data_IF_129356616009
#
_entry.id   IF_129356616009
#
_cell.length_a   1.000
_cell.length_b   1.000
_cell.length_c   1.000
_cell.angle_alpha   90.00
_cell.angle_beta   90.00
_cell.angle_gamma   90.00
#
_symmetry.space_group_name_H-M   'P 1'
#
loop_
_entity.id
_entity.type
_entity.pdbx_description
1 polymer ?
#
# COMPACT_ATOMS: atom_id res chain seq x y z
N UNK A 1 0.58 -30.12 -10.06
CA UNK A 1 0.63 -28.87 -10.96
C UNK A 1 2.22 -28.43 -10.75
N UNK A 2 3.32 -28.15 -11.78
CA UNK A 2 4.26 -27.42 -11.83
C UNK A 2 4.01 -26.71 -11.15
N UNK A 3 5.37 -25.86 -10.42
CA UNK A 3 5.36 -24.42 -9.78
C UNK A 3 5.47 -23.87 -10.96
N UNK A 4 5.66 -22.32 -11.04
CA UNK A 4 5.53 -21.02 -11.59
C UNK A 4 7.28 -20.99 -11.75
N UNK A 5 7.90 -21.01 -13.27
CA UNK A 5 9.71 -20.76 -13.40
C UNK A 5 9.72 -19.72 -12.60
N UNK A 6 11.11 -20.03 -11.83
CA UNK A 6 11.87 -18.69 -11.01
C UNK A 6 10.69 -18.11 -10.09
N UNK A 7 9.81 -18.64 -9.93
CA UNK A 7 9.08 -17.40 -9.00
C UNK A 7 9.04 -17.90 -7.08
N UNK A 8 9.13 -17.43 -6.35
CA UNK A 8 10.02 -16.51 -4.98
C UNK A 8 8.47 -16.39 -4.31
N UNK A 9 8.05 -17.14 -3.19
CA UNK A 9 7.20 -16.82 -2.42
C UNK A 9 7.54 -15.85 -1.25
N UNK A 10 6.83 -14.62 -1.70
CA UNK A 10 7.54 -13.47 -1.26
C UNK A 10 6.84 -12.84 0.30
N UNK A 11 5.33 -13.42 0.01
CA UNK A 11 4.43 -13.36 1.11
C UNK A 11 2.99 -14.34 1.33
N UNK A 12 2.54 -15.46 2.30
CA UNK A 12 2.18 -16.31 2.95
C UNK A 12 1.07 -15.80 3.79
N UNK A 13 -0.09 -16.13 3.22
CA UNK A 13 -1.07 -15.65 4.19
C UNK A 13 -2.28 -17.17 4.09
N UNK A 14 -2.56 -17.71 5.58
CA UNK A 14 -3.65 -18.85 5.53
C UNK A 14 -4.87 -18.13 5.23
N UNK A 15 -5.60 -18.89 4.16
CA UNK A 15 -6.92 -18.26 3.71
C UNK A 15 -7.84 -19.57 3.97
N UNK A 16 -9.00 -19.14 3.84
CA UNK A 16 -10.10 -20.33 3.54
C UNK A 16 -11.39 -20.15 2.20
N UNK A 17 -10.71 -21.25 1.48
CA UNK A 17 -11.39 -20.99 -0.06
C UNK A 17 -12.77 -21.74 0.75
N UNK A 18 -13.66 -21.07 -0.59
CA UNK A 18 -15.07 -21.03 0.04
C UNK A 18 -15.49 -21.71 -1.77
N UNK A 19 -15.46 -23.21 -1.68
CA UNK A 19 -16.13 -23.93 -2.67
C UNK A 19 -17.88 -24.45 -3.01
N UNK A 20 -18.12 -24.17 -4.04
CA UNK A 20 -19.48 -24.58 -4.05
C UNK A 20 -20.03 -26.40 -3.47
N UNK A 21 -19.15 -26.95 -4.09
CA UNK A 21 -19.06 -28.13 -4.00
C UNK A 21 -18.61 -29.19 -2.68
N UNK A 22 -17.51 -28.58 -2.61
CA UNK A 22 -16.15 -29.03 -1.09
C UNK A 22 -16.56 -28.58 0.18
N UNK A 23 -17.66 -27.04 -0.11
CA UNK A 23 -17.54 -26.28 0.99
C UNK A 23 -16.37 -25.26 1.51
N UNK A 24 -16.12 -24.95 2.88
CA UNK A 24 -14.96 -24.44 2.96
C UNK A 24 -13.79 -25.37 3.83
N UNK A 25 -12.38 -25.10 2.92
CA UNK A 25 -11.31 -25.33 3.89
C UNK A 25 -10.09 -24.56 3.96
N UNK A 26 -9.23 -25.01 4.39
CA UNK A 26 -7.64 -24.05 4.64
C UNK A 26 -6.99 -23.82 3.42
N UNK A 27 -6.41 -23.18 2.99
CA UNK A 27 -5.13 -23.37 2.02
C UNK A 27 -4.11 -22.34 2.03
N UNK A 28 -3.21 -22.47 1.89
CA UNK A 28 -2.15 -21.05 1.48
C UNK A 28 -2.17 -20.30 0.67
N UNK A 29 -2.17 -19.24 0.84
CA UNK A 29 -2.41 -18.18 -0.39
C UNK A 29 -1.04 -17.04 -0.52
N UNK A 30 -0.01 -17.99 -1.52
CA UNK A 30 0.80 -16.98 -1.71
C UNK A 30 1.17 -15.84 -3.08
N UNK A 31 1.61 -15.22 -2.56
CA UNK A 31 2.08 -13.34 -3.17
C UNK A 31 3.58 -13.95 -3.52
N UNK A 32 3.63 -14.22 -4.61
CA UNK A 32 5.17 -14.27 -5.14
C UNK A 32 5.83 -13.48 -6.37
N UNK A 33 7.24 -13.54 -7.11
CA UNK A 33 7.74 -12.43 -7.32
C UNK A 33 7.23 -12.59 -9.00
N UNK A 34 6.43 -13.70 -9.40
CA UNK A 34 6.22 -13.68 -11.09
C UNK A 34 4.71 -14.49 -10.75
N UNK A 35 3.99 -14.58 -9.76
CA UNK A 35 2.60 -14.58 -9.90
C UNK A 35 2.00 -15.34 -8.33
N UNK A 36 0.70 -15.73 -7.76
CA UNK A 36 -0.10 -16.06 -7.20
C UNK A 36 -0.11 -17.55 -7.14
N UNK A 37 0.26 -18.51 -6.01
CA UNK A 37 0.02 -19.74 -5.96
C UNK A 37 -0.95 -19.71 -4.98
N UNK A 38 -1.78 -21.27 -4.42
CA UNK A 38 -2.35 -21.65 -3.63
C UNK A 38 -1.79 -22.83 -3.25
N UNK A 39 -1.26 -23.46 -1.65
CA UNK A 39 -1.25 -24.73 -1.54
C UNK A 39 -1.61 -25.26 -0.46
N UNK A 40 -1.63 -26.47 -0.53
CA UNK A 40 -3.08 -27.61 1.02
C UNK A 40 -2.11 -26.66 2.35
N UNK A 41 -2.31 -26.49 3.04
CA UNK A 41 -1.66 -26.46 4.19
C UNK A 41 -0.53 -27.80 4.69
N UNK A 42 -1.12 -28.65 4.63
CA UNK A 42 -0.25 -30.26 5.51
C UNK A 42 0.77 -30.63 4.42
N UNK A 43 0.75 -30.30 3.55
CA UNK A 43 2.30 -31.11 2.81
C UNK A 43 2.62 -29.74 1.44
N UNK A 44 2.22 -28.21 1.12
CA UNK A 44 2.47 -27.45 0.56
C UNK A 44 2.55 -27.95 -0.92
N UNK A 45 1.43 -28.91 -1.13
CA UNK A 45 1.26 -29.27 -2.72
C UNK A 45 0.28 -28.12 -2.99
N UNK A 46 0.87 -27.58 -4.48
CA UNK A 46 0.43 -26.52 -5.00
C UNK A 46 -0.92 -27.03 -5.80
N UNK A 47 -1.69 -25.67 -5.15
CA UNK A 47 -3.43 -26.32 -5.74
C UNK A 47 -3.66 -25.73 -7.22
N UNK A 48 -3.13 -24.15 -7.10
CA UNK A 48 -3.43 -23.29 -8.25
C UNK A 48 -2.43 -22.63 -8.58
N UNK A 49 -2.17 -22.32 -9.78
CA UNK A 49 -0.68 -21.43 -9.97
C UNK A 49 -1.17 -20.26 -11.23
N UNK A 50 -1.19 -19.16 -10.57
CA UNK A 50 -1.57 -18.32 -11.87
C UNK A 50 -0.25 -16.97 -11.53
N UNK A 51 0.55 -16.75 -13.29
CA UNK A 51 1.19 -15.81 -13.50
C UNK A 51 0.11 -14.69 -13.70
N UNK A 52 0.93 -13.55 -12.96
CA UNK A 52 0.47 -11.84 -12.77
C UNK A 52 -0.75 -11.41 -14.35
N UNK A 53 0.09 -12.17 -15.52
CA UNK A 53 -0.48 -11.92 -16.75
C UNK A 53 -2.00 -12.79 -17.13
N UNK A 54 -1.95 -13.81 -16.05
CA UNK A 54 -3.55 -14.05 -16.17
C UNK A 54 -4.44 -13.94 -15.40
N UNK A 55 -3.88 -13.20 -14.03
CA UNK A 55 -5.06 -12.61 -13.37
C UNK A 55 -5.91 -11.46 -14.09
N UNK A 56 -7.02 -12.18 -14.44
CA UNK A 56 -8.23 -11.15 -14.94
C UNK A 56 -8.70 -10.16 -13.92
N UNK A 57 -9.29 -10.45 -12.42
CA UNK A 57 -9.67 -9.59 -11.36
C UNK A 57 -9.17 -9.99 -10.43
N UNK A 58 -8.74 -9.31 -9.54
CA UNK A 58 -8.81 -9.22 -7.62
C UNK A 58 -9.27 -8.46 -7.13
N UNK A 59 -10.15 -8.60 -6.74
CA UNK A 59 -11.00 -7.59 -5.81
C UNK A 59 -11.54 -8.05 -4.26
N UNK A 60 -11.96 -7.03 -4.01
CA UNK A 60 -13.24 -7.56 -2.44
C UNK A 60 -14.21 -8.19 -2.70
N UNK A 61 -14.99 -9.03 -1.79
CA UNK A 61 -16.37 -9.25 -2.65
C UNK A 61 -17.08 -8.62 -1.73
N UNK A 62 -18.06 -8.36 -1.93
CA UNK A 62 -19.27 -7.48 -1.54
C UNK A 62 -19.50 -7.93 -0.37
N UNK A 63 -20.41 -7.43 0.91
CA UNK A 63 -21.08 -7.48 1.97
C UNK A 63 -20.22 -8.11 3.09
N UNK A 64 -18.76 -8.21 2.55
CA UNK A 64 -17.77 -9.51 3.82
C UNK A 64 -16.69 -9.05 4.14
N UNK A 65 -16.17 -8.42 5.19
CA UNK A 65 -14.85 -7.88 5.92
C UNK A 65 -14.03 -8.81 5.53
N UNK A 66 -13.89 -9.74 5.83
CA UNK A 66 -12.49 -10.84 5.25
C UNK A 66 -12.39 -11.57 3.48
N UNK A 67 -13.46 -11.56 2.77
CA UNK A 67 -14.01 -12.12 1.35
C UNK A 67 -13.45 -11.33 0.65
N UNK A 68 -12.72 -12.08 -0.69
CA UNK A 68 -12.15 -11.75 -1.54
C UNK A 68 -12.21 -12.60 -2.61
N UNK A 69 -12.17 -12.13 -4.38
CA UNK A 69 -12.37 -12.84 -5.51
C UNK A 69 -11.07 -12.78 -6.02
N UNK A 70 -10.74 -13.87 -6.44
CA UNK A 70 -9.60 -13.98 -8.05
C UNK A 70 -10.40 -14.79 -8.93
N UNK A 71 -10.33 -13.85 -9.87
CA UNK A 71 -10.79 -14.44 -11.09
C UNK A 71 -9.11 -14.90 -12.03
N UNK A 72 -9.30 -15.98 -12.84
CA UNK A 72 -7.99 -16.03 -13.22
C UNK A 72 -7.79 -17.35 -14.70
N UNK A 73 -7.24 -16.99 -15.79
CA UNK A 73 -7.39 -17.89 -16.52
C UNK A 73 -6.41 -19.01 -16.24
N UNK A 74 -6.91 -20.25 -16.57
CA UNK A 74 -6.26 -21.28 -16.75
C UNK A 74 -5.61 -21.70 -18.32
N UNK A 75 -4.62 -22.69 -18.06
CA UNK A 75 -3.98 -23.15 -19.32
C UNK A 75 -5.17 -23.17 -20.63
N UNK A 76 -5.97 -23.48 -20.24
CA UNK A 76 -6.85 -24.00 -21.47
C UNK A 76 -8.42 -23.04 -21.81
N UNK A 77 -8.41 -22.44 -20.49
CA UNK A 77 -9.56 -21.59 -20.64
C UNK A 77 -9.64 -19.95 -20.37
N UNK A 78 -9.98 -19.34 -21.65
CA UNK A 78 -9.65 -18.04 -21.67
C UNK A 78 -10.79 -17.13 -21.28
N UNK A 79 -11.79 -17.49 -20.37
CA UNK A 79 -12.81 -16.57 -19.95
C UNK A 79 -12.87 -16.50 -18.26
N UNK A 80 -11.74 -17.85 -17.60
CA UNK A 80 -11.04 -17.62 -16.76
C UNK A 80 -12.20 -18.36 -15.15
N UNK A 81 -11.48 -18.79 -14.38
CA UNK A 81 -12.46 -19.41 -13.11
C UNK A 81 -12.75 -18.15 -12.64
N UNK A 82 -13.88 -18.08 -11.92
CA UNK A 82 -13.75 -17.16 -10.12
C UNK A 82 -13.42 -17.95 -8.98
N UNK A 83 -12.74 -17.97 -7.87
CA UNK A 83 -12.32 -18.76 -6.70
C UNK A 83 -12.72 -17.09 -5.99
N UNK A 84 -13.54 -17.49 -4.60
CA UNK A 84 -13.79 -16.96 -3.46
C UNK A 84 -12.46 -17.81 -1.97
N UNK A 85 -12.00 -16.56 -1.85
CA UNK A 85 -11.41 -17.09 -0.50
C UNK A 85 -11.98 -15.49 0.86
N UNK A 86 -10.66 -16.05 1.95
CA UNK A 86 -11.46 -15.36 3.13
C UNK A 86 -9.85 -15.42 3.75
N UNK A 87 -9.69 -14.16 4.74
CA UNK A 87 -8.90 -14.22 6.06
C UNK A 87 -8.90 -12.69 6.79
N UNK A 88 -8.45 -12.97 8.05
CA UNK A 88 -8.48 -11.29 8.57
C UNK A 88 -7.27 -10.85 7.87
N UNK A 89 -6.35 -11.00 7.05
CA UNK A 89 -5.69 -10.35 6.58
C UNK A 89 -5.71 -9.71 4.90
N UNK A 90 -7.46 -9.60 4.62
CA UNK A 90 -7.86 -9.45 3.60
C UNK A 90 -7.11 -8.11 2.95
N UNK A 91 -7.08 -6.50 3.72
CA UNK A 91 -6.44 -5.50 3.62
C UNK A 91 -4.57 -5.87 3.09
N UNK A 92 -3.95 -6.29 3.79
CA UNK A 92 -3.09 -6.72 3.50
C UNK A 92 -2.67 -7.69 2.59
N UNK A 93 -3.20 -8.60 2.49
CA UNK A 93 -3.21 -9.56 1.00
C UNK A 93 -3.23 -8.68 -0.49
N UNK A 94 -4.33 -7.91 -0.01
CA UNK A 94 -4.45 -7.11 -1.72
C UNK A 94 -3.71 -6.20 -1.65
N UNK A 95 -3.23 -5.48 -0.34
CA UNK A 95 -2.29 -4.68 -0.77
C UNK A 95 -1.06 -4.99 -1.26
N UNK A 96 -0.54 -6.32 -1.00
CA UNK A 96 0.45 -6.64 -1.74
C UNK A 96 0.54 -7.30 -3.07
N UNK A 97 -0.47 -7.64 -3.46
CA UNK A 97 -0.76 -8.36 -4.53
C UNK A 97 -0.89 -7.22 -5.48
N UNK A 98 -1.78 -5.82 -5.13
CA UNK A 98 -1.93 -4.74 -5.62
C UNK A 98 -0.20 -3.78 -6.19
N UNK A 99 0.76 -4.42 -5.69
CA UNK A 99 1.92 -4.00 -5.94
C UNK A 99 2.48 -4.46 -7.32
N UNK A 100 2.33 -5.58 -7.61
CA UNK A 100 1.90 -6.15 -9.32
C UNK A 100 1.13 -6.22 -9.71
N UNK A 101 0.15 -4.95 -9.71
CA UNK A 101 -1.06 -4.46 -10.59
C UNK A 101 -1.00 -4.36 -12.31
N UNK A 102 0.49 -3.57 -12.51
CA UNK A 102 0.70 -3.37 -13.55
C UNK A 102 1.62 -4.16 -14.59
N UNK A 103 1.63 -5.66 -13.99
CA UNK A 103 1.70 -6.81 -14.94
C UNK A 103 0.74 -7.85 -15.12
N UNK A 104 -1.02 -7.16 -14.10
CA UNK A 104 -1.84 -7.96 -14.38
C UNK A 104 -2.63 -8.19 -15.75
N UNK A 105 -3.32 -9.18 -16.13
CA UNK A 105 -4.33 -8.72 -17.72
C UNK A 105 -5.04 -7.15 -17.54
N UNK A 106 -5.25 -6.78 -16.46
CA UNK A 106 -6.46 -5.53 -16.41
C UNK A 106 -5.33 -4.80 -16.82
N UNK A 107 -5.45 -3.76 -17.86
CA UNK A 107 -4.53 -2.30 -18.01
C UNK A 107 -4.98 -1.33 -17.09
N UNK A 108 -4.63 -0.70 -16.10
CA UNK A 108 -4.89 -0.04 -15.36
C UNK A 108 -4.68 1.15 -15.99
N UNK A 109 -5.64 2.61 -16.38
CA UNK A 109 -5.53 3.74 -16.79
C UNK A 109 -5.39 4.98 -16.12
N UNK A 110 -6.22 4.62 -15.12
CA UNK A 110 -6.50 5.69 -13.96
C UNK A 110 -5.51 6.05 -13.21
N UNK A 111 -4.20 6.46 -12.84
CA UNK A 111 -3.68 6.92 -11.69
C UNK A 111 -3.72 8.67 -11.78
N UNK A 112 -4.56 9.82 -10.74
CA UNK A 112 -4.38 10.85 -11.20
C UNK A 112 -3.03 11.34 -10.01
N UNK A 113 -2.16 11.95 -10.56
CA UNK A 113 -1.23 13.29 -10.06
C UNK A 113 -1.44 14.15 -9.79
N UNK A 114 -0.49 14.86 -8.73
CA UNK A 114 -1.20 16.12 -8.46
C UNK A 114 0.37 16.63 -7.25
N UNK A 115 0.42 17.76 -8.27
CA UNK A 115 1.10 18.84 -7.73
C UNK A 115 1.25 18.92 -6.21
N UNK A 116 2.28 19.03 -5.69
CA UNK A 116 2.05 19.53 -3.71
C UNK A 116 3.62 19.85 -3.09
N UNK A 117 3.11 19.79 -1.99
CA UNK A 117 4.66 20.23 -1.46
C UNK A 117 4.69 18.96 0.09
N UNK A 118 5.98 18.67 0.54
CA UNK A 118 6.05 17.94 1.60
C UNK A 118 6.78 18.90 2.40
N UNK A 119 6.21 18.90 3.63
CA UNK A 119 6.50 19.59 4.97
C UNK A 119 7.78 18.82 5.27
N UNK A 120 9.13 19.44 4.85
CA UNK A 120 10.02 18.72 5.78
C UNK A 120 10.28 19.09 7.14
N UNK A 121 11.27 18.43 7.62
CA UNK A 121 11.62 18.23 9.31
C UNK A 121 12.19 19.77 9.14
N UNK A 122 12.80 20.15 8.56
CA UNK A 122 13.63 21.74 8.61
C UNK A 122 12.52 22.68 8.68
N UNK A 123 11.34 22.69 8.41
CA UNK A 123 10.84 23.17 8.09
C UNK A 123 10.41 24.02 6.54
N UNK A 124 10.95 23.14 5.91
CA UNK A 124 11.13 23.49 4.50
C UNK A 124 10.23 22.90 3.78
N UNK A 125 9.35 23.37 2.51
CA UNK A 125 8.72 22.61 1.97
C UNK A 125 9.47 22.35 0.52
N UNK A 126 9.32 21.10 0.34
CA UNK A 126 9.84 20.21 -0.70
C UNK A 126 8.76 20.01 -2.08
N UNK A 127 8.86 20.26 -3.22
CA UNK A 127 7.96 19.93 -4.29
C UNK A 127 8.11 18.68 -4.54
N UNK A 128 6.79 17.58 -4.62
CA UNK A 128 6.83 16.48 -4.46
C UNK A 128 5.02 16.06 -5.39
N UNK A 129 5.22 15.68 -6.05
CA UNK A 129 4.37 14.96 -6.86
C UNK A 129 3.01 13.76 -5.94
N UNK A 130 1.97 14.23 -5.93
CA UNK A 130 1.15 12.44 -5.17
C UNK A 130 0.41 11.96 -6.47
N UNK A 131 0.61 10.86 -6.19
CA UNK A 131 -0.20 10.01 -7.07
C UNK A 131 -1.23 8.99 -6.32
N UNK A 132 -2.42 8.79 -6.30
CA UNK A 132 -3.69 8.36 -5.80
C UNK A 132 -3.66 7.10 -6.57
N UNK A 133 -2.85 5.82 -6.37
CA UNK A 133 -3.04 4.64 -6.61
C UNK A 133 -4.09 3.56 -6.03
N UNK A 134 -4.68 2.32 -6.65
CA UNK A 134 -5.55 1.74 -5.87
C UNK A 134 -5.33 1.19 -4.14
N UNK A 135 -4.12 1.62 -3.79
CA UNK A 135 -3.84 0.96 -2.34
C UNK A 135 -2.59 1.76 -1.44
N UNK A 136 -2.67 3.46 -2.22
CA UNK A 136 -1.68 4.11 -1.67
C UNK A 136 -1.78 5.67 -2.17
N UNK A 137 -1.39 6.72 -1.24
CA UNK A 137 -1.30 7.88 -1.46
C UNK A 137 0.07 7.47 -2.10
N UNK A 138 1.14 7.37 -3.52
CA UNK A 138 2.38 7.57 -3.61
C UNK A 138 3.08 9.00 -3.77
N UNK A 139 3.98 9.13 -2.82
CA UNK A 139 5.04 10.36 -2.57
C UNK A 139 5.97 10.21 -4.01
N UNK A 140 5.75 10.94 -5.29
CA UNK A 140 6.78 11.02 -6.25
C UNK A 140 8.00 12.53 -5.70
N UNK A 141 9.38 12.07 -6.51
CA UNK A 141 9.90 12.98 -6.77
C UNK A 141 9.59 13.76 -8.04
N UNK A 142 9.62 14.96 -8.36
CA UNK A 142 8.99 15.11 -8.99
C UNK A 142 10.04 15.76 -10.48
N UNK A 143 10.99 15.72 -10.56
CA UNK A 143 12.14 15.37 -11.76
C UNK A 143 12.18 13.99 -12.39
N UNK A 144 12.17 13.29 -11.64
CA UNK A 144 12.15 11.69 -11.97
C UNK A 144 11.09 10.60 -12.08
N UNK A 145 9.87 10.95 -11.45
CA UNK A 145 8.67 10.08 -11.46
C UNK A 145 9.31 8.85 -10.00
N UNK A 146 10.11 9.35 -9.68
CA UNK A 146 10.75 7.90 -8.54
C UNK A 146 9.72 7.85 -7.46
N UNK A 147 9.20 6.73 -6.49
CA UNK A 147 8.14 6.56 -5.58
C UNK A 147 9.47 6.94 -4.54
N UNK A 148 9.18 7.78 -3.46
CA UNK A 148 10.13 8.56 -2.87
C UNK A 148 9.45 7.48 -1.32
N UNK A 149 8.03 7.43 -1.19
CA UNK A 149 7.42 7.17 -0.42
C UNK A 149 6.16 6.57 -0.48
N UNK A 150 5.44 5.27 0.36
CA UNK A 150 4.47 5.06 0.12
C UNK A 150 3.13 5.19 0.75
N UNK A 151 1.93 6.10 1.41
CA UNK A 151 1.23 5.71 2.29
C UNK A 151 0.16 4.94 1.75
N UNK A 152 0.83 3.56 2.38
CA UNK A 152 -0.74 2.11 1.49
C UNK A 152 -1.77 2.58 3.23
N UNK A 153 -2.76 2.80 2.08
CA UNK A 153 -4.65 2.98 3.00
C UNK A 153 -4.71 2.24 4.24
N UNK A 154 -4.08 0.72 4.29
CA UNK A 154 -4.32 -0.08 5.52
C UNK A 154 -3.41 0.43 6.76
N UNK A 155 -2.44 1.47 6.48
CA UNK A 155 -1.44 2.02 7.39
C UNK A 155 -1.72 2.98 7.77
N UNK A 156 -2.92 3.68 7.33
CA UNK A 156 -3.38 5.09 7.44
C UNK A 156 -4.03 4.96 8.72
N UNK A 157 -4.15 5.97 9.79
CA UNK A 157 -4.89 5.78 10.59
C UNK A 157 -6.33 6.90 10.49
N UNK A 158 -5.60 7.80 9.83
CA UNK A 158 -6.85 9.00 9.57
C UNK A 158 -6.14 10.02 8.70
N UNK A 159 -6.61 11.04 8.20
CA UNK A 159 -6.14 12.54 7.96
C UNK A 159 -6.66 13.22 8.92
N UNK A 160 -5.91 14.09 8.62
CA UNK A 160 -6.20 15.46 9.28
C UNK A 160 -6.12 16.90 8.47
N UNK A 161 -6.88 17.93 9.27
CA UNK A 161 -6.59 19.15 8.45
C UNK A 161 -6.06 19.98 9.06
N UNK A 162 -5.66 21.05 8.55
CA UNK A 162 -4.69 22.49 9.25
C UNK A 162 -5.51 23.27 9.16
N UNK A 163 -5.58 24.35 10.32
CA UNK A 163 -6.75 25.34 10.11
C UNK A 163 -6.05 26.63 9.80
N UNK A 164 -4.70 26.88 9.68
CA UNK A 164 -3.57 27.88 9.51
C UNK A 164 -2.53 27.86 8.55
N UNK A 165 -2.54 26.15 7.84
CA UNK A 165 -2.41 26.43 6.58
C UNK A 165 -3.26 25.57 5.63
N UNK A 166 -3.58 26.54 4.54
CA UNK A 166 -4.43 26.51 3.51
C UNK A 166 -3.76 25.50 2.87
N UNK A 167 -5.02 24.69 2.47
CA UNK A 167 -4.83 23.42 1.46
C UNK A 167 -4.12 22.24 2.08
N UNK A 168 -3.47 22.61 3.48
CA UNK A 168 -2.76 21.47 3.84
C UNK A 168 -3.51 20.33 4.34
N UNK A 169 -2.61 18.94 4.47
CA UNK A 169 -3.44 18.38 4.99
C UNK A 169 -2.76 16.84 5.57
N UNK A 170 -2.58 16.29 6.52
CA UNK A 170 -1.92 15.27 7.25
C UNK A 170 -2.31 14.09 7.25
N UNK A 171 -1.01 13.17 6.44
CA UNK A 171 -1.48 11.44 6.18
C UNK A 171 -0.96 11.34 7.67
N UNK A 172 -1.64 10.63 8.79
CA UNK A 172 -1.13 9.79 10.08
C UNK A 172 -1.27 8.35 9.98
N UNK A 173 0.36 7.94 9.65
CA UNK A 173 0.17 6.46 9.29
C UNK A 173 1.48 5.31 10.39
N UNK A 174 1.13 4.36 10.31
CA UNK A 174 2.17 3.45 11.10
C UNK A 174 0.94 3.05 12.49
N UNK A 175 1.78 2.13 13.28
CA UNK A 175 1.53 1.65 14.52
C UNK A 175 1.49 2.73 15.50
N UNK A 176 2.49 4.06 14.91
CA UNK A 176 2.73 5.29 16.45
C UNK A 176 2.06 6.35 15.85
N UNK A 177 1.55 6.42 14.82
CA UNK A 177 0.64 7.38 14.47
C UNK A 177 1.73 8.51 13.90
N UNK A 178 2.30 8.32 13.19
CA UNK A 178 4.00 9.46 12.45
C UNK A 178 2.92 9.92 11.63
N UNK A 179 3.28 11.27 12.03
CA UNK A 179 2.12 13.10 11.12
C UNK A 179 3.39 13.10 9.59
N UNK A 180 2.49 12.94 8.41
CA UNK A 180 3.12 13.11 7.22
C UNK A 180 2.40 14.27 6.83
N UNK A 181 2.58 15.39 6.96
CA UNK A 181 2.00 16.36 6.17
C UNK A 181 2.46 16.94 4.41
N UNK A 182 1.85 17.73 4.07
CA UNK A 182 1.27 17.81 2.81
C UNK A 182 0.50 19.20 2.33
N UNK A 183 1.21 20.02 1.49
CA UNK A 183 0.09 21.18 0.81
C UNK A 183 0.16 20.71 -0.85
N UNK A 184 -1.28 20.72 -1.33
CA UNK A 184 -1.45 21.14 -2.33
C UNK A 184 -3.15 21.56 -2.73
N UNK A 185 -3.04 22.58 -3.52
CA UNK A 185 -4.07 23.32 -4.47
C UNK A 185 -5.40 22.33 -4.59
N UNK A 186 -5.07 20.82 -4.71
CA UNK A 186 -6.13 19.95 -4.99
C UNK A 186 -6.58 19.13 -3.53
N UNK A 187 -5.99 19.72 -2.75
CA UNK A 187 -6.26 18.30 -0.78
C UNK A 187 -7.30 17.95 -1.31
N UNK A 188 -8.57 18.60 -1.62
CA UNK A 188 -9.70 17.94 -1.42
C UNK A 188 -10.43 16.90 -2.50
N UNK A 189 -9.59 16.99 -3.41
CA UNK A 189 -9.88 15.83 -4.68
C UNK A 189 -8.57 14.68 -4.21
N UNK A 190 -7.34 14.69 -3.81
CA UNK A 190 -6.39 13.84 -3.53
C UNK A 190 -7.43 13.13 -2.13
N UNK A 191 -7.75 13.51 -1.25
CA UNK A 191 -8.50 13.22 -0.40
C UNK A 191 -9.72 12.00 -0.71
N UNK A 192 -10.40 12.95 -1.25
CA UNK A 192 -11.54 11.97 -1.85
C UNK A 192 -11.19 11.29 -3.10
N UNK A 193 -10.56 11.13 -3.67
CA UNK A 193 -9.96 9.95 -4.65
C UNK A 193 -9.21 8.89 -3.97
N UNK A 194 -8.53 9.37 -2.25
CA UNK A 194 -7.80 8.36 -1.50
C UNK A 194 -9.40 7.48 -1.41
N UNK A 195 -9.93 8.38 -0.77
CA UNK A 195 -11.00 7.76 -0.32
C UNK A 195 -11.97 6.44 -0.56
N UNK A 196 -12.41 6.99 -2.06
CA UNK A 196 -13.01 6.24 -3.41
C UNK A 196 -11.89 4.88 -3.41
N UNK A 197 -11.03 5.10 -3.80
CA UNK A 197 -9.92 4.13 -4.07
C UNK A 197 -10.05 2.90 -2.81
N UNK A 198 -9.42 3.35 -1.74
CA UNK A 198 -9.47 2.46 -0.31
C UNK A 198 -10.65 1.94 -0.11
N UNK A 199 -11.64 2.96 -0.60
CA UNK A 199 -13.11 1.45 -0.31
C UNK A 199 -13.65 0.72 -1.12
N UNK A 200 -13.08 0.99 -2.41
CA UNK A 200 -13.30 0.14 -4.00
C UNK A 200 -12.54 -1.24 -3.77
N UNK A 201 -11.31 -0.80 -3.48
CA UNK A 201 -9.92 -1.91 -3.64
C UNK A 201 -9.88 -2.99 -2.38
N UNK A 202 -10.06 -2.19 -1.43
CA UNK A 202 -9.32 -2.50 0.18
C UNK A 202 -10.17 -2.66 1.10
N UNK A 203 -11.85 -2.06 0.96
CA UNK A 203 -12.51 -2.06 1.64
C UNK A 203 -12.49 -1.02 3.23
N UNK A 204 -11.72 -0.40 2.51
CA UNK A 204 -11.08 0.69 4.38
C UNK A 204 -11.92 2.06 3.70
N UNK A 205 -12.10 2.48 5.04
CA UNK A 205 -13.04 3.99 5.37
C UNK A 205 -11.80 4.59 5.90
N UNK A 206 -11.00 5.74 4.84
CA UNK A 206 -10.30 6.54 5.51
C UNK A 206 -11.41 7.63 6.01
N UNK A 207 -10.65 7.90 7.11
CA UNK A 207 -11.49 9.18 8.18
C UNK A 207 -10.87 9.93 8.31
N UNK A 208 -11.55 11.05 7.86
CA UNK A 208 -10.88 12.69 7.74
C UNK A 208 -11.27 12.80 9.46
N UNK A 209 -10.14 13.19 10.24
CA UNK A 209 -10.79 13.97 11.39
C UNK A 209 -10.99 15.22 11.43
N UNK A 210 -12.73 15.34 12.02
CA UNK A 210 -13.68 16.55 12.04
C UNK A 210 -12.66 17.73 12.88
N UNK A 211 -11.55 17.65 14.01
CA UNK A 211 -10.82 18.53 14.52
C UNK A 211 -9.57 18.77 13.73
N UNK A 212 -9.82 20.18 13.36
CA UNK A 212 -7.95 20.72 12.68
C UNK A 212 -7.15 21.13 13.93
N UNK A 213 -5.65 20.53 13.29
CA UNK A 213 -4.69 21.26 14.00
C UNK A 213 -3.88 22.39 13.32
N UNK A 214 -3.32 22.88 13.98
CA UNK A 214 -2.72 24.07 14.00
C UNK A 214 -1.14 23.40 13.36
N UNK A 215 -0.52 24.16 12.30
CA UNK A 215 0.98 23.56 12.23
C UNK A 215 1.73 23.67 13.39
N UNK A 216 1.86 24.17 14.26
CA UNK A 216 2.57 24.25 16.12
C UNK A 216 2.63 22.76 16.79
N UNK A 217 1.39 22.43 16.43
CA UNK A 217 0.52 20.64 17.01
C UNK A 217 0.96 19.95 15.98
N UNK A 218 1.22 19.95 14.66
CA UNK A 218 1.59 19.32 13.81
C UNK A 218 2.95 18.72 14.39
N UNK A 219 4.08 19.83 14.24
CA UNK A 219 5.48 20.30 14.51
C UNK A 219 5.43 19.68 15.73
N UNK A 220 5.07 19.46 17.28
CA UNK A 220 4.87 18.84 18.70
C UNK A 220 4.71 17.45 18.32
N UNK A 221 3.48 17.52 17.62
CA UNK A 221 3.12 16.12 17.78
C UNK A 221 3.21 15.01 16.40
N UNK A 222 4.72 15.69 15.55
CA UNK A 222 5.18 14.77 14.38
C UNK A 222 5.40 13.31 14.27
N UNK A 223 5.93 12.69 15.21
CA UNK A 223 6.11 11.20 15.84
C UNK A 223 5.13 10.70 16.04
N UNK A 224 4.22 10.89 16.51
CA UNK A 224 2.76 10.37 16.94
C UNK A 224 3.11 10.03 18.65
N UNK A 225 3.15 9.20 18.61
CA UNK A 225 3.08 8.56 20.32
C UNK A 225 4.62 8.64 21.09
N UNK A 226 5.65 9.17 19.78
CA UNK A 226 7.33 9.29 20.22
C UNK A 226 7.37 10.49 20.16
N UNK A 227 6.10 11.57 20.68
CA UNK A 227 6.26 13.01 20.38
C UNK A 227 6.60 13.44 21.73
N UNK A 228 6.15 12.93 23.05
CA UNK A 228 6.89 13.41 24.30
C UNK A 228 8.25 13.51 24.88
N UNK A 229 8.69 14.50 25.44
CA UNK A 229 9.74 14.94 25.89
C UNK A 229 10.58 13.37 26.01
N UNK A 230 10.50 12.45 26.67
CA UNK A 230 11.05 11.16 27.17
C UNK A 230 11.92 10.68 26.24
N UNK A 231 11.03 10.19 25.10
CA UNK A 231 11.51 9.52 23.64
C UNK A 231 12.14 10.83 22.68
N UNK A 232 12.18 12.16 22.95
CA UNK A 232 13.41 12.82 22.23
C UNK A 232 14.45 13.13 22.61
N UNK A 233 14.46 13.08 24.39
CA UNK A 233 15.64 13.11 24.71
C UNK A 233 16.70 12.00 24.28
N UNK A 234 18.25 12.72 24.13
CA UNK A 234 18.98 11.86 23.95
C UNK A 234 19.45 11.00 25.08
N UNK A 235 19.24 10.04 25.22
CA UNK A 235 19.53 8.88 26.50
C UNK A 235 21.12 8.58 26.72
N UNK A 236 21.81 8.46 25.31
CA UNK A 236 23.05 8.46 24.76
C UNK A 236 23.31 9.05 23.52
N UNK A 237 25.08 9.63 23.35
CA UNK A 237 25.79 10.07 22.58
C UNK A 237 26.40 8.90 21.95
N UNK A 238 26.95 8.58 20.31
CA UNK A 238 27.51 8.17 19.83
C UNK A 238 28.34 8.94 18.35
N UNK A 239 29.17 8.93 18.03
CA UNK A 239 29.48 9.32 16.97
C UNK A 239 29.35 8.35 16.06
N UNK A 240 28.29 8.52 14.62
CA UNK A 240 28.52 8.11 13.87
C UNK A 240 29.21 8.72 12.29
N UNK A 241 29.81 7.56 12.16
CA UNK A 241 30.74 8.26 10.99
C UNK A 241 30.12 6.92 9.91
N UNK A 242 29.29 8.11 8.51
CA UNK A 242 29.01 7.44 7.57
C UNK A 242 30.11 7.58 6.34
N UNK A 243 30.61 5.91 6.43
CA UNK A 243 31.32 5.41 5.46
C UNK A 243 30.57 5.76 3.90
N UNK A 244 31.14 6.96 3.27
CA UNK A 244 30.34 7.06 1.95
C UNK A 244 31.06 6.11 1.20
N UNK A 245 30.41 4.91 0.83
CA UNK A 245 30.79 3.89 -0.17
C UNK A 245 30.48 4.76 -2.02
N UNK A 246 31.09 5.29 -2.35
CA UNK A 246 30.79 6.27 -3.69
C UNK A 246 29.64 5.10 -4.31
N UNK A 247 28.45 5.66 -4.28
CA UNK A 247 27.42 5.01 -5.18
C UNK A 247 27.16 5.43 -6.76
N UNK A 248 27.83 6.72 -6.73
CA UNK A 248 28.26 7.02 -8.58
C UNK A 248 29.56 6.29 -8.68
N UNK A 249 29.77 5.69 -10.11
CA UNK A 249 30.92 5.30 -10.55
C UNK A 249 31.09 6.93 -11.24
N UNK A 250 32.29 8.14 -11.13
CA UNK A 250 32.63 9.01 -12.03
C UNK A 250 32.16 8.61 -13.12
N UNK A 251 31.71 9.71 -13.74
CA UNK A 251 31.76 9.45 -15.50
C UNK A 251 33.23 9.80 -16.04
N UNK A 252 33.91 8.55 -16.40
CA UNK A 252 35.11 8.45 -17.14
C UNK A 252 34.86 9.74 -18.04
N UNK A 253 35.95 10.52 -18.11
CA UNK A 253 36.31 11.71 -19.54
C UNK A 253 37.12 10.90 -20.40
#
# INVERSE_FOLDING_TARGET
>A
MMPIPDNEDVVCYHVIKHSSWKGKYKRIFSIGTHGITTYKPQNLEVTNRWMYGDVLVLRVAPNSPNEFLIQARKENNKKGDTMRFSTEHRSQLLSEAFKSRHIFHEKWTDTQKYEAFKYHWSGTRLPVQLEVTPISIDQLDTATAQVLASYYYKDIQAIQLLKDVPHGFIIVCGSFGRKHMFISQNRDDVIRKAQEKAAYFLAIKLEVETEEITLEEFANQRFGKYSDDEFITSVVEFTVEKIQTNRHSDSER
#
